data_IF_855707790115
#
_entry.id   IF_855707790115
#
_cell.length_a   1.000
_cell.length_b   1.000
_cell.length_c   1.000
_cell.angle_alpha   90.00
_cell.angle_beta   90.00
_cell.angle_gamma   90.00
#
_symmetry.space_group_name_H-M   'P 1'
#
loop_
_entity.id
_entity.type
_entity.pdbx_description
1 polymer ?
#
# COMPACT_ATOMS: atom_id res chain seq x y z
N UNK A 1 -26.50 16.05 -13.26
CA UNK A 1 -25.07 15.40 -13.79
C UNK A 1 -24.70 14.57 -12.73
N UNK A 2 -24.35 13.40 -12.91
CA UNK A 2 -23.17 12.74 -11.72
C UNK A 2 -22.43 12.67 -12.61
N UNK A 3 -21.24 13.41 -11.45
CA UNK A 3 -19.76 13.54 -11.82
C UNK A 3 -19.03 12.17 -11.74
N UNK A 4 -18.75 12.03 -12.98
CA UNK A 4 -17.40 10.50 -12.62
C UNK A 4 -16.78 9.94 -11.79
N UNK A 5 -16.96 10.39 -10.41
CA UNK A 5 -15.86 10.65 -9.03
C UNK A 5 -15.62 9.42 -9.05
N UNK A 6 -14.06 9.32 -9.39
CA UNK A 6 -12.97 8.58 -9.14
C UNK A 6 -12.82 7.67 -8.17
N UNK A 7 -14.14 7.04 -7.60
CA UNK A 7 -14.24 5.95 -6.38
C UNK A 7 -14.71 4.53 -7.05
N UNK A 8 -13.55 4.43 -7.98
CA UNK A 8 -13.52 3.28 -8.75
C UNK A 8 -13.41 1.97 -7.93
N UNK A 9 -13.41 2.04 -6.74
CA UNK A 9 -12.91 0.81 -5.84
C UNK A 9 -13.58 0.90 -4.55
N UNK A 10 -13.76 2.53 -4.02
CA UNK A 10 -14.86 2.52 -2.33
C UNK A 10 -16.63 2.55 -2.62
N UNK A 11 -17.10 1.14 -2.09
CA UNK A 11 -18.58 1.44 -2.43
C UNK A 11 -19.17 2.68 -2.41
N UNK A 12 -20.03 2.98 -3.13
CA UNK A 12 -20.88 4.18 -3.48
C UNK A 12 -21.82 4.31 -1.79
N UNK A 13 -22.05 5.84 -1.65
CA UNK A 13 -22.80 6.09 -0.55
C UNK A 13 -24.60 5.44 -1.04
N UNK A 14 -24.71 5.35 -1.66
CA UNK A 14 -25.97 5.10 -2.53
C UNK A 14 -25.66 3.99 -2.64
N UNK A 15 -24.69 2.42 -2.60
CA UNK A 15 -25.04 1.30 -2.49
C UNK A 15 -25.32 0.22 -1.11
N UNK A 16 -24.18 1.50 0.13
CA UNK A 16 -24.65 0.93 1.18
C UNK A 16 -25.92 1.41 1.80
N UNK A 17 -26.75 2.16 1.38
CA UNK A 17 -27.92 2.40 1.93
C UNK A 17 -28.67 1.48 2.43
N UNK A 18 -28.90 0.16 1.80
CA UNK A 18 -29.90 -0.66 1.94
C UNK A 18 -29.30 -1.96 2.48
N UNK A 19 -27.91 -2.02 2.87
CA UNK A 19 -27.26 -2.86 3.15
C UNK A 19 -27.03 -3.32 5.10
N UNK A 20 -27.21 -4.37 5.39
CA UNK A 20 -26.56 -4.77 6.71
C UNK A 20 -25.63 -4.28 6.80
N UNK A 21 -25.38 -3.88 8.44
CA UNK A 21 -23.98 -3.98 9.15
C UNK A 21 -22.84 -4.09 8.78
N UNK A 22 -22.92 -5.87 8.70
CA UNK A 22 -22.13 -6.73 8.41
C UNK A 22 -21.83 -7.46 7.07
N UNK A 23 -23.25 -6.87 5.77
CA UNK A 23 -22.78 -6.75 4.37
C UNK A 23 -21.93 -5.59 4.26
N UNK A 24 -22.14 -4.26 5.09
CA UNK A 24 -21.04 -3.20 4.76
C UNK A 24 -19.59 -3.84 4.80
N UNK A 25 -19.47 -4.18 5.98
CA UNK A 25 -18.49 -4.03 6.15
C UNK A 25 -17.24 -5.42 5.46
N UNK A 26 -18.60 -6.43 4.81
CA UNK A 26 -17.42 -7.16 3.83
C UNK A 26 -16.90 -6.37 2.97
N UNK A 27 -18.04 -5.47 1.82
CA UNK A 27 -17.68 -4.40 1.10
C UNK A 27 -16.39 -3.67 1.25
N UNK A 28 -15.87 -3.46 2.62
CA UNK A 28 -14.99 -2.84 2.68
C UNK A 28 -13.81 -3.61 2.56
N UNK A 29 -13.75 -4.68 2.93
CA UNK A 29 -12.57 -5.45 3.08
C UNK A 29 -11.90 -5.36 1.78
N UNK A 30 -11.83 -6.11 0.51
CA UNK A 30 -11.39 -5.73 -0.72
C UNK A 30 -10.15 -4.03 -0.56
N UNK A 31 -10.81 -3.41 -0.53
CA UNK A 31 -10.57 -2.27 -0.26
C UNK A 31 -9.47 -1.74 0.79
N UNK A 32 -9.54 -2.17 1.96
CA UNK A 32 -8.62 -1.97 3.21
C UNK A 32 -7.80 -3.02 3.40
N UNK A 33 -8.30 -3.87 2.52
CA UNK A 33 -7.64 -5.84 3.37
C UNK A 33 -6.25 -5.51 3.56
N UNK A 34 -5.52 -5.33 2.51
CA UNK A 34 -4.36 -5.04 2.80
C UNK A 34 -3.70 -3.97 4.04
N UNK A 35 -3.51 -3.52 4.66
CA UNK A 35 -4.02 -2.02 5.83
C UNK A 35 -4.16 -2.98 6.60
N UNK A 36 -5.70 -3.66 6.90
CA UNK A 36 -5.96 -4.66 8.08
C UNK A 36 -4.87 -5.27 7.97
N UNK A 37 -4.75 -5.89 7.11
CA UNK A 37 -3.80 -7.29 6.98
C UNK A 37 -2.59 -6.62 7.75
N UNK A 38 -2.06 -6.00 7.55
CA UNK A 38 -0.49 -5.25 8.01
C UNK A 38 -0.76 -4.99 9.42
N UNK A 39 -1.87 -4.30 9.74
CA UNK A 39 -1.92 -4.14 11.03
C UNK A 39 -2.38 -5.55 11.85
N UNK A 40 -2.95 -6.23 11.50
CA UNK A 40 -2.93 -7.61 12.08
C UNK A 40 -2.13 -8.72 12.36
N UNK A 41 -0.88 -8.39 11.25
CA UNK A 41 -0.15 -9.31 11.19
C UNK A 41 1.32 -8.49 12.11
N UNK A 42 1.21 -7.00 12.47
CA UNK A 42 2.32 -6.55 13.08
C UNK A 42 1.88 -7.10 14.83
N UNK A 43 0.22 -6.90 14.86
CA UNK A 43 -0.24 -7.35 16.40
C UNK A 43 0.28 -8.62 16.61
N UNK A 44 -0.28 -9.40 15.79
CA UNK A 44 0.50 -10.91 15.70
C UNK A 44 1.65 -11.03 16.08
N UNK A 45 2.48 -10.42 15.31
CA UNK A 45 4.18 -11.05 15.35
C UNK A 45 4.74 -10.15 16.44
N UNK A 46 4.10 -9.46 17.43
CA UNK A 46 3.84 -8.21 18.46
C UNK A 46 4.05 -9.31 19.48
N UNK A 47 3.36 -9.96 19.68
CA UNK A 47 2.69 -10.83 20.71
C UNK A 47 3.83 -12.44 20.53
N UNK A 48 3.75 -13.06 19.19
CA UNK A 48 4.78 -13.98 19.39
C UNK A 48 6.32 -13.92 19.23
N UNK A 49 6.20 -12.58 18.92
CA UNK A 49 8.40 -12.25 19.12
C UNK A 49 8.51 -10.75 19.62
N UNK A 50 8.10 -10.75 20.99
CA UNK A 50 8.17 -9.55 22.02
C UNK A 50 9.66 -8.88 21.91
N UNK A 51 10.24 -9.90 21.39
CA UNK A 51 11.93 -9.56 21.68
C UNK A 51 12.90 -8.84 20.48
N UNK A 52 12.07 -9.65 19.48
CA UNK A 52 12.69 -9.61 18.62
C UNK A 52 11.69 -8.78 17.38
N UNK A 53 10.32 -8.67 16.96
CA UNK A 53 9.74 -8.15 16.20
C UNK A 53 8.96 -6.65 16.57
N UNK A 54 8.69 -6.07 17.84
CA UNK A 54 8.45 -4.62 18.66
C UNK A 54 9.63 -3.96 18.11
N UNK A 55 10.98 -4.00 18.00
CA UNK A 55 11.98 -3.26 18.18
C UNK A 55 12.51 -2.20 17.49
N UNK A 56 13.01 -1.60 17.77
CA UNK A 56 13.87 -0.36 17.05
C UNK A 56 14.38 -0.89 16.00
N UNK A 57 15.08 -1.50 16.10
CA UNK A 57 16.45 -2.29 14.87
C UNK A 57 15.69 -3.07 14.18
N UNK A 58 14.68 -3.72 13.99
CA UNK A 58 13.55 -4.32 13.15
C UNK A 58 12.85 -3.35 12.45
N UNK A 59 11.82 -2.49 13.28
CA UNK A 59 11.61 -0.93 12.24
C UNK A 59 12.36 -0.29 11.65
N UNK A 60 13.33 0.05 11.96
CA UNK A 60 14.66 0.88 10.93
C UNK A 60 14.44 -0.40 9.80
N UNK A 61 14.91 -1.84 10.52
CA UNK A 61 15.37 -2.29 9.09
C UNK A 61 14.18 -2.56 7.68
N UNK A 62 12.90 -2.62 8.41
CA UNK A 62 11.72 -3.00 7.92
C UNK A 62 11.65 -1.48 6.75
N UNK A 63 11.89 -0.46 7.33
CA UNK A 63 11.42 0.94 6.58
C UNK A 63 12.77 0.78 5.88
N UNK A 64 14.08 0.60 6.02
CA UNK A 64 15.54 0.75 5.06
C UNK A 64 14.90 0.14 3.64
N UNK A 65 14.56 -1.00 4.02
CA UNK A 65 14.24 -1.75 2.73
C UNK A 65 13.21 -1.03 1.71
N UNK A 66 12.54 -0.29 2.63
CA UNK A 66 11.58 0.20 1.39
C UNK A 66 11.91 1.76 1.26
N UNK A 67 12.83 2.09 1.63
CA UNK A 67 13.31 3.52 1.92
C UNK A 67 13.27 4.05 0.33
N UNK A 68 13.75 3.18 -0.53
CA UNK A 68 14.40 3.65 -2.01
C UNK A 68 12.87 3.88 -2.64
N UNK A 69 12.14 2.77 -2.80
CA UNK A 69 10.79 2.60 -3.37
C UNK A 69 9.89 3.80 -2.95
N UNK A 70 9.99 4.21 -1.31
CA UNK A 70 9.23 5.70 -0.88
C UNK A 70 9.75 6.71 -1.18
N UNK A 71 11.12 7.24 -1.43
CA UNK A 71 11.81 8.47 -1.97
C UNK A 71 11.09 8.26 -3.33
N UNK A 72 11.41 7.46 -4.33
CA UNK A 72 10.83 7.44 -5.42
C UNK A 72 9.74 7.78 -6.00
N UNK A 73 9.04 7.24 -5.03
CA UNK A 73 7.25 7.46 -5.16
C UNK A 73 6.79 8.57 -4.53
N UNK A 74 7.29 9.38 -3.88
CA UNK A 74 7.49 10.97 -3.41
C UNK A 74 8.11 11.62 -4.27
N UNK A 75 8.89 11.30 -5.19
CA UNK A 75 9.19 12.00 -6.64
C UNK A 75 8.62 12.12 -7.37
N UNK A 76 7.94 11.09 -7.86
CA UNK A 76 6.93 10.69 -9.33
C UNK A 76 6.15 11.10 -8.92
N UNK A 77 5.37 12.01 -7.49
CA UNK A 77 3.91 12.23 -6.84
C UNK A 77 3.75 13.19 -8.03
N UNK A 78 5.22 14.56 -7.97
CA UNK A 78 5.25 15.68 -8.05
C UNK A 78 4.64 16.07 -9.87
N UNK A 79 5.11 14.93 -10.73
CA UNK A 79 4.80 15.08 -12.62
C UNK A 79 3.25 14.70 -12.37
N UNK A 80 3.06 13.72 -11.51
CA UNK A 80 2.12 13.20 -11.40
C UNK A 80 0.44 14.16 -10.92
N UNK A 81 1.07 14.98 -10.08
CA UNK A 81 0.31 16.26 -9.71
C UNK A 81 -0.08 16.87 -10.46
N UNK A 82 0.87 17.63 -11.69
CA UNK A 82 0.91 18.19 -13.03
C UNK A 82 0.02 18.00 -13.75
N UNK A 83 -0.42 16.63 -13.75
CA UNK A 83 -1.15 15.95 -14.88
C UNK A 83 0.11 15.04 -15.81
N UNK A 84 0.60 14.84 -15.73
CA UNK A 84 1.91 14.42 -16.70
C UNK A 84 2.04 12.99 -15.75
N UNK A 85 1.39 11.99 -16.41
CA UNK A 85 1.52 10.64 -15.65
C UNK A 85 2.49 9.94 -16.67
N UNK A 86 3.97 9.61 -15.89
CA UNK A 86 4.73 8.83 -16.56
C UNK A 86 4.65 7.86 -16.05
N UNK A 87 4.76 6.50 -16.47
CA UNK A 87 4.92 5.01 -16.23
C UNK A 87 6.25 4.43 -16.17
N UNK A 88 6.70 5.66 -17.17
CA UNK A 88 8.73 4.96 -17.20
C UNK A 88 9.24 4.63 -15.88
N UNK A 89 8.89 5.70 -15.23
CA UNK A 89 9.64 5.60 -13.96
C UNK A 89 9.43 4.47 -13.09
N UNK A 90 8.45 3.89 -13.03
CA UNK A 90 7.93 2.49 -12.06
C UNK A 90 8.30 1.33 -13.33
N UNK A 91 8.25 1.15 -14.40
CA UNK A 91 9.08 0.21 -14.90
C UNK A 91 10.92 0.34 -14.42
N UNK A 92 11.49 1.60 -14.89
CA UNK A 92 12.91 1.22 -14.35
C UNK A 92 13.35 0.76 -13.47
N UNK A 93 12.30 1.53 -12.28
CA UNK A 93 12.85 0.70 -10.74
C UNK A 93 12.62 -0.42 -10.71
N UNK A 94 11.70 -1.39 -11.19
CA UNK A 94 11.39 -2.60 -11.11
C UNK A 94 12.54 -3.50 -11.91
N UNK A 95 12.88 -3.01 -13.34
CA UNK A 95 14.05 -3.97 -13.88
C UNK A 95 14.91 -3.49 -12.99
N UNK A 96 15.69 -2.21 -13.09
CA UNK A 96 16.93 -2.06 -12.23
C UNK A 96 17.01 -2.83 -10.45
N UNK A 97 15.75 -3.28 -10.08
CA UNK A 97 15.84 -3.95 -9.22
C UNK A 97 15.85 -5.38 -9.23
N UNK A 98 15.27 -5.95 -9.86
CA UNK A 98 15.60 -7.33 -11.02
C UNK A 98 16.91 -7.35 -11.33
N UNK A 99 17.43 -6.46 -12.03
CA UNK A 99 19.08 -6.57 -12.46
C UNK A 99 20.21 -6.62 -11.13
N UNK A 100 19.62 -6.01 -10.08
CA UNK A 100 20.65 -6.01 -9.01
C UNK A 100 20.44 -6.94 -8.06
N UNK A 101 19.09 -7.51 -8.02
CA UNK A 101 18.96 -9.08 -7.24
C UNK A 101 19.66 -10.24 -8.44
N UNK A 102 19.49 -10.07 -9.37
CA UNK A 102 20.64 -11.13 -10.14
C UNK A 102 21.87 -10.93 -10.16
N UNK A 103 22.45 -9.89 -9.95
CA UNK A 103 23.87 -9.79 -10.16
C UNK A 103 24.35 -9.67 -9.27
N UNK A 104 23.65 -9.90 -8.00
CA UNK A 104 24.76 -9.92 -6.86
C UNK A 104 24.84 -11.59 -5.82
N UNK A 105 25.40 -12.23 -6.87
CA UNK A 105 25.80 -13.39 -7.03
C UNK A 105 26.75 -13.60 -5.59
#
# INVERSE_FOLDING_TARGET
MQSLESHALEPTKAELKGLSFGARMIRFLPVYGLVILTLLLIVIFSILLPNTFPTLLNLRAILSDKAIIALLSLGAMIPMAAGRIDLTVGYGIVLWHILAISLQT
#
